data_IF_163543526240
#
_entry.id   IF_163543526240
#
_cell.length_a   1.000
_cell.length_b   1.000
_cell.length_c   1.000
_cell.angle_alpha   90.00
_cell.angle_beta   90.00
_cell.angle_gamma   90.00
#
_symmetry.space_group_name_H-M   'P 1'
#
loop_
_entity.id
_entity.type
_entity.pdbx_description
1 polymer ?
#
# COMPACT_ATOMS: atom_id res chain seq x y z
N UNK A 1 -9.27 20.41 19.30
CA UNK A 1 -8.03 20.37 19.85
C UNK A 1 -7.72 18.79 19.41
N UNK A 2 -7.07 18.21 18.51
CA UNK A 2 -6.40 17.48 18.09
C UNK A 2 -5.26 17.10 18.72
N UNK A 3 -5.60 16.30 19.86
CA UNK A 3 -4.21 15.02 20.17
C UNK A 3 -3.91 14.74 19.48
N UNK A 4 -2.81 14.98 19.13
CA UNK A 4 -1.89 13.86 18.79
C UNK A 4 -1.58 12.63 19.17
N UNK A 5 -1.61 11.60 19.09
CA UNK A 5 -1.69 10.51 19.58
C UNK A 5 0.25 10.46 19.29
N UNK A 6 0.59 9.95 21.19
CA UNK A 6 2.25 9.72 20.93
C UNK A 6 2.42 8.74 20.04
N UNK A 7 1.65 8.06 19.74
CA UNK A 7 1.48 6.63 18.22
C UNK A 7 1.72 7.14 16.49
N UNK A 8 0.98 8.57 16.66
CA UNK A 8 0.92 9.16 15.08
C UNK A 8 2.29 9.88 15.17
N UNK A 9 2.81 10.51 16.12
CA UNK A 9 4.08 11.07 16.43
C UNK A 9 5.38 9.92 16.50
N UNK A 10 5.29 8.88 16.88
CA UNK A 10 6.14 7.94 16.76
C UNK A 10 5.85 7.47 15.88
N UNK A 11 5.03 6.97 14.76
CA UNK A 11 4.96 6.47 13.30
C UNK A 11 5.69 7.30 11.93
N UNK A 12 4.99 8.46 12.54
CA UNK A 12 5.66 9.33 11.82
C UNK A 12 7.10 9.83 11.84
N UNK A 13 7.71 9.68 12.99
CA UNK A 13 9.32 9.78 13.43
C UNK A 13 10.20 8.53 12.76
N UNK A 14 9.43 7.53 12.82
CA UNK A 14 9.94 6.17 12.59
C UNK A 14 9.98 6.39 11.11
N UNK A 15 9.03 6.55 9.97
CA UNK A 15 8.72 6.67 8.89
C UNK A 15 9.83 7.79 7.72
N UNK A 16 10.00 8.39 8.51
CA UNK A 16 11.23 9.77 8.15
C UNK A 16 12.36 9.38 8.52
N UNK A 17 12.48 8.37 9.87
CA UNK A 17 13.99 8.00 9.85
C UNK A 17 14.15 6.64 8.83
N UNK A 18 13.46 5.92 8.54
CA UNK A 18 13.32 4.45 7.46
C UNK A 18 13.94 5.26 6.30
N UNK A 19 13.42 6.05 5.78
CA UNK A 19 13.51 6.70 4.26
C UNK A 19 14.70 7.35 3.71
N UNK A 20 15.35 7.74 5.46
CA UNK A 20 16.53 8.92 5.26
C UNK A 20 17.72 8.47 5.01
N UNK A 21 18.73 8.41 3.95
CA UNK A 21 20.01 7.76 3.74
C UNK A 21 20.76 7.64 4.94
N UNK A 22 20.81 8.41 5.56
CA UNK A 22 21.47 8.37 7.05
C UNK A 22 21.33 7.17 8.08
N UNK A 23 20.36 6.55 7.86
CA UNK A 23 19.71 5.85 8.99
C UNK A 23 20.12 4.63 8.31
N UNK A 24 20.06 4.13 7.18
CA UNK A 24 21.24 2.77 5.64
C UNK A 24 22.53 3.20 6.28
N UNK A 25 22.98 4.19 6.43
CA UNK A 25 24.49 4.09 6.72
C UNK A 25 24.34 3.90 8.28
N UNK A 26 23.71 4.26 9.43
CA UNK A 26 23.95 4.10 10.67
C UNK A 26 23.76 2.55 10.81
N UNK A 27 22.72 1.92 9.96
CA UNK A 27 22.39 0.32 9.78
C UNK A 27 23.96 -0.15 9.45
N UNK A 28 24.28 -0.05 8.33
CA UNK A 28 25.61 -0.78 7.88
C UNK A 28 26.84 -1.03 9.09
N UNK A 29 26.72 0.44 9.80
CA UNK A 29 27.53 0.34 10.70
C UNK A 29 27.61 -0.34 12.15
N UNK A 30 25.97 -0.45 12.29
CA UNK A 30 26.08 -1.37 13.32
C UNK A 30 26.15 -2.59 13.24
N UNK A 31 25.80 -3.42 11.69
CA UNK A 31 26.08 -4.69 11.45
C UNK A 31 27.41 -4.84 11.37
N UNK A 32 28.68 -3.92 10.94
CA UNK A 32 30.11 -3.73 10.64
C UNK A 32 30.47 -3.89 12.71
N UNK A 33 30.23 -3.44 13.10
CA UNK A 33 30.45 -3.12 14.61
C UNK A 33 30.46 -4.87 15.25
N UNK A 34 28.90 -5.54 14.80
CA UNK A 34 28.43 -6.60 14.99
C UNK A 34 29.78 -8.13 15.03
N UNK A 35 29.93 -7.47 13.09
CA UNK A 35 30.88 -8.74 12.90
C UNK A 35 32.28 -8.48 13.35
N UNK A 36 32.48 -7.50 13.59
CA UNK A 36 34.06 -6.86 14.33
C UNK A 36 34.30 -7.67 15.84
N UNK A 37 32.87 -7.63 16.49
CA UNK A 37 32.55 -7.85 17.83
C UNK A 37 32.37 -9.70 17.70
N UNK A 38 32.15 -10.26 16.77
CA UNK A 38 32.09 -11.89 16.65
C UNK A 38 33.19 -12.79 17.31
N UNK A 39 34.81 -11.99 16.73
CA UNK A 39 35.79 -12.67 16.98
C UNK A 39 35.92 -12.81 18.65
N UNK A 40 35.83 -11.38 19.44
CA UNK A 40 35.60 -11.65 21.03
C UNK A 40 35.10 -12.85 21.53
N UNK A 41 34.08 -12.98 20.87
CA UNK A 41 32.50 -14.29 21.55
C UNK A 41 33.00 -15.36 20.80
N UNK A 42 33.89 -16.06 19.89
CA UNK A 42 34.21 -16.94 19.16
C UNK A 42 33.33 -16.93 18.25
N UNK A 43 32.87 -16.39 17.80
CA UNK A 43 30.92 -16.83 16.93
C UNK A 43 30.36 -17.76 17.90
N UNK A 44 30.14 -17.56 18.95
CA UNK A 44 29.20 -18.56 19.90
C UNK A 44 27.44 -18.36 19.37
N UNK A 45 27.29 -19.35 19.82
CA UNK A 45 25.74 -19.51 19.75
C UNK A 45 24.57 -18.33 20.28
N UNK A 46 25.20 -17.67 21.64
CA UNK A 46 24.27 -16.75 22.02
C UNK A 46 24.85 -15.65 21.13
N UNK A 47 25.55 -14.71 20.26
CA UNK A 47 26.44 -13.88 19.86
C UNK A 47 25.39 -14.05 18.52
N UNK A 48 24.88 -15.01 17.87
CA UNK A 48 24.75 -15.42 15.93
C UNK A 48 22.60 -15.28 16.85
N UNK A 49 22.49 -15.73 17.69
CA UNK A 49 20.87 -15.44 18.07
C UNK A 49 20.54 -14.58 18.63
N UNK A 50 21.20 -13.57 19.24
CA UNK A 50 21.32 -12.21 19.58
C UNK A 50 20.77 -11.19 18.04
N UNK A 51 21.81 -11.54 17.06
CA UNK A 51 20.92 -10.09 16.01
C UNK A 51 19.88 -11.11 15.13
N UNK A 52 19.52 -12.18 15.03
CA UNK A 52 18.86 -13.10 14.95
C UNK A 52 17.37 -12.68 15.13
N UNK A 53 17.32 -12.30 16.46
CA UNK A 53 16.17 -12.21 17.77
C UNK A 53 16.17 -11.07 17.20
N UNK A 54 17.15 -10.18 17.43
CA UNK A 54 16.61 -8.44 16.89
C UNK A 54 16.53 -8.36 15.76
N UNK A 55 17.28 -8.57 14.22
CA UNK A 55 16.56 -7.91 13.30
C UNK A 55 15.34 -9.11 13.10
N UNK A 56 15.06 -9.98 13.31
CA UNK A 56 13.30 -10.70 13.66
C UNK A 56 11.93 -9.45 14.37
N UNK A 57 12.97 -9.25 15.32
CA UNK A 57 12.02 -8.24 16.11
C UNK A 57 11.40 -6.74 15.17
N UNK A 58 12.44 -6.26 14.60
CA UNK A 58 12.88 -5.07 14.07
C UNK A 58 11.85 -5.23 12.79
N UNK A 59 12.14 -6.07 11.66
CA UNK A 59 11.28 -7.00 10.55
C UNK A 59 9.53 -6.52 11.26
N UNK A 60 9.40 -7.88 12.44
CA UNK A 60 8.08 -7.98 12.37
C UNK A 60 7.78 -6.04 13.03
N UNK A 61 8.32 -5.43 12.86
CA UNK A 61 7.34 -3.51 13.49
C UNK A 61 7.42 -3.11 12.51
N UNK A 62 8.25 -3.34 10.97
CA UNK A 62 8.70 -2.98 10.07
C UNK A 62 7.50 -3.30 9.45
N UNK A 63 7.06 -4.42 9.64
CA UNK A 63 5.82 -4.72 8.32
C UNK A 63 4.46 -4.15 9.14
N UNK A 64 4.40 -3.97 10.01
CA UNK A 64 3.52 -2.65 10.87
C UNK A 64 3.97 -1.32 10.57
N UNK A 65 4.98 -1.56 10.32
CA UNK A 65 4.81 0.42 10.07
C UNK A 65 5.29 0.68 8.08
N UNK A 66 5.48 -0.06 7.24
CA UNK A 66 5.19 -0.20 5.98
C UNK A 66 3.66 -0.46 5.73
N UNK A 67 3.13 -1.47 6.32
CA UNK A 67 1.61 -1.49 6.41
C UNK A 67 0.53 -0.07 6.90
N UNK A 68 1.36 0.94 7.41
CA UNK A 68 0.71 1.46 8.49
C UNK A 68 0.86 2.93 7.11
N UNK A 69 2.09 2.74 6.90
CA UNK A 69 2.30 3.92 5.49
C UNK A 69 1.41 4.07 4.55
N UNK A 70 1.76 2.21 3.90
CA UNK A 70 0.92 1.79 2.60
C UNK A 70 -0.80 1.75 2.80
N UNK A 71 -1.33 1.72 4.08
CA UNK A 71 -2.66 2.08 4.17
C UNK A 71 -3.28 3.68 4.27
N UNK A 72 -2.29 4.51 4.34
CA UNK A 72 -2.52 5.51 4.04
C UNK A 72 -2.47 5.93 2.52
N UNK A 73 -1.28 5.73 2.32
CA UNK A 73 -0.97 6.08 0.65
C UNK A 73 -1.76 5.53 -0.17
N UNK A 74 -2.86 4.14 0.39
CA UNK A 74 -3.98 3.52 -0.51
C UNK A 74 -5.22 4.45 -0.67
N UNK A 75 -5.78 5.23 0.49
CA UNK A 75 -6.28 5.62 0.87
C UNK A 75 -6.53 7.25 -0.06
N UNK A 76 -5.42 7.46 0.44
CA UNK A 76 -4.82 8.94 -0.66
C UNK A 76 -4.89 8.69 -2.20
N UNK A 77 -4.82 7.34 -2.74
CA UNK A 77 -4.75 7.02 -4.11
C UNK A 77 -6.55 7.06 -4.10
N UNK A 78 -7.28 6.41 -2.92
CA UNK A 78 -8.77 6.00 -3.79
C UNK A 78 -9.46 7.35 -3.96
N UNK A 79 -9.35 8.10 -2.90
CA UNK A 79 -9.69 9.91 -2.80
C UNK A 79 -9.36 10.44 -4.22
N UNK A 80 -8.05 10.35 -4.45
CA UNK A 80 -8.14 10.94 -5.94
C UNK A 80 -8.63 10.51 -7.39
N UNK A 81 -8.88 9.08 -7.06
CA UNK A 81 -9.72 8.49 -8.20
C UNK A 81 -11.25 9.07 -8.05
N UNK A 82 -11.49 8.98 -7.11
CA UNK A 82 -12.50 9.45 -6.59
C UNK A 82 -12.83 10.83 -7.50
N UNK A 83 -12.31 11.60 -7.47
CA UNK A 83 -12.51 13.13 -7.66
C UNK A 83 -12.41 12.89 -9.24
N UNK A 84 -11.54 12.17 -10.08
CA UNK A 84 -11.53 11.71 -11.47
C UNK A 84 -12.65 11.53 -11.89
N UNK A 85 -12.93 10.23 -11.21
CA UNK A 85 -14.48 9.79 -11.35
C UNK A 85 -15.73 10.61 -11.66
N UNK A 86 -15.45 11.62 -10.31
CA UNK A 86 -16.58 12.33 -10.08
C UNK A 86 -16.89 13.79 -11.10
N UNK A 87 -14.98 14.46 -11.55
CA UNK A 87 -15.25 15.36 -12.18
C UNK A 87 -15.48 14.84 -13.78
N UNK A 88 -15.49 13.80 -14.22
CA UNK A 88 -15.92 13.36 -15.27
C UNK A 88 -17.66 13.36 -15.76
N UNK A 89 -18.45 13.69 -16.31
CA UNK A 89 -20.03 14.11 -16.58
C UNK A 89 -20.47 12.75 -17.09
N UNK A 90 -19.93 11.72 -17.71
CA UNK A 90 -20.23 10.78 -18.25
C UNK A 90 -20.01 9.50 -17.59
N UNK A 91 -19.21 9.39 -16.39
CA UNK A 91 -19.04 8.06 -15.35
C UNK A 91 -20.32 8.11 -14.24
N UNK A 92 -19.88 7.15 -14.00
CA UNK A 92 -21.02 5.98 -13.12
C UNK A 92 -20.75 6.13 -11.63
N UNK A 93 -21.31 7.40 -10.97
CA UNK A 93 -21.28 7.66 -9.68
C UNK A 93 -21.41 6.71 -8.90
N UNK A 94 -21.94 5.61 -8.82
CA UNK A 94 -21.98 4.16 -8.72
C UNK A 94 -20.51 3.02 -8.58
N UNK A 95 -19.30 3.55 -9.67
CA UNK A 95 -17.82 2.99 -8.82
C UNK A 95 -17.52 4.32 -8.13
N UNK A 96 -17.82 5.23 -7.32
CA UNK A 96 -17.11 5.72 -6.24
C UNK A 96 -17.46 5.11 -4.66
N UNK A 97 -16.07 4.96 -4.12
CA UNK A 97 -16.16 4.24 -2.85
C UNK A 97 -16.13 2.45 -3.04
N UNK A 98 -15.52 2.19 -3.71
CA UNK A 98 -15.91 0.42 -4.09
C UNK A 98 -14.87 -0.17 -2.94
N UNK A 99 -14.43 0.38 -2.63
CA UNK A 99 -13.21 -0.41 -1.55
C UNK A 99 -14.30 -0.55 -0.09
N UNK A 100 -15.07 0.38 -0.31
CA UNK A 100 -16.05 -0.02 1.32
C UNK A 100 -16.90 -1.12 1.24
N UNK A 101 -17.10 -1.45 -0.07
CA UNK A 101 -18.19 -2.55 -0.79
C UNK A 101 -17.82 -3.61 0.52
N UNK A 102 -19.85 -4.10 0.32
CA UNK A 102 -18.81 -5.76 1.04
C UNK A 102 -18.57 -6.55 -0.22
N UNK A 103 -18.42 -7.98 -0.08
CA UNK A 103 -17.82 -8.77 -1.08
C UNK A 103 -18.72 -8.69 -2.05
N UNK A 104 -20.05 -9.52 -1.65
CA UNK A 104 -21.28 -9.67 -2.33
C UNK A 104 -21.66 -7.96 -3.37
N UNK A 105 -21.91 -6.91 -2.82
CA UNK A 105 -21.93 -5.91 -3.60
C UNK A 105 -20.73 -5.81 -4.65
N UNK A 106 -19.42 -5.72 -4.63
CA UNK A 106 -18.43 -5.85 -5.40
C UNK A 106 -18.65 -6.97 -6.22
N UNK A 107 -19.12 -7.98 -6.26
CA UNK A 107 -19.68 -8.93 -7.04
C UNK A 107 -20.73 -8.13 -7.97
N UNK A 108 -21.55 -8.27 -7.56
CA UNK A 108 -22.88 -7.36 -8.31
C UNK A 108 -22.52 -6.19 -8.85
N UNK A 109 -21.39 -5.34 -8.98
CA UNK A 109 -20.65 -4.27 -9.41
C UNK A 109 -20.58 -4.84 -10.99
N UNK A 110 -19.11 -5.49 -10.24
CA UNK A 110 -18.40 -6.39 -11.25
C UNK A 110 -18.87 -6.99 -12.65
N UNK A 111 -20.04 -7.93 -12.03
CA UNK A 111 -21.30 -8.82 -12.81
C UNK A 111 -21.83 -7.50 -13.61
N UNK A 112 -22.07 -6.52 -13.44
CA UNK A 112 -23.07 -5.81 -14.18
C UNK A 112 -21.86 -5.03 -15.19
N UNK A 113 -20.84 -4.37 -14.64
CA UNK A 113 -19.45 -4.21 -15.94
C UNK A 113 -19.26 -5.41 -16.69
N UNK A 114 -19.21 -6.89 -16.27
CA UNK A 114 -19.05 -7.89 -17.41
C UNK A 114 -19.85 -7.96 -18.53
N UNK A 115 -21.15 -7.69 -17.98
CA UNK A 115 -21.95 -8.07 -18.86
C UNK A 115 -22.40 -6.60 -20.09
N UNK A 116 -21.67 -5.16 -19.17
CA UNK A 116 -21.60 -4.41 -20.34
C UNK A 116 -20.44 -4.38 -21.55
N UNK A 117 -19.57 -5.21 -20.64
CA UNK A 117 -18.51 -5.73 -21.78
C UNK A 117 -18.77 -6.64 -22.20
N UNK A 118 -19.51 -7.25 -22.25
CA UNK A 118 -19.75 -8.34 -22.75
C UNK A 118 -21.16 -8.14 -24.39
N UNK A 119 -21.83 -7.02 -24.40
CA UNK A 119 -22.22 -6.18 -25.19
C UNK A 119 -21.47 -5.57 -25.86
N UNK A 120 -20.66 -4.51 -25.60
CA UNK A 120 -19.83 -4.43 -26.26
C UNK A 120 -18.88 -4.50 -27.52
N UNK A 121 -18.30 -5.93 -26.84
CA UNK A 121 -17.91 -6.43 -27.57
C UNK A 121 -18.73 -7.35 -28.54
N UNK A 122 -19.76 -7.62 -28.32
CA UNK A 122 -20.66 -8.48 -29.23
C UNK A 122 -21.40 -7.67 -30.33
N UNK A 123 -21.82 -6.25 -30.40
CA UNK A 123 -21.93 -5.04 -30.80
C UNK A 123 -20.37 -4.99 -31.82
N UNK A 124 -19.26 -4.82 -31.14
CA UNK A 124 -18.04 -4.55 -32.20
C UNK A 124 -18.23 -6.09 -33.72
N UNK A 125 -18.36 -7.31 -32.28
CA UNK A 125 -18.46 -7.92 -33.86
C UNK A 125 -19.27 -8.20 -34.74
N UNK A 126 -20.65 -7.75 -34.57
CA UNK A 126 -21.81 -7.09 -35.47
C UNK A 126 -21.48 -5.75 -36.49
N UNK A 127 -20.17 -4.86 -36.15
CA UNK A 127 -19.82 -3.73 -36.87
C UNK A 127 -19.90 -2.61 -36.32
N UNK A 128 -20.63 -2.48 -34.79
CA UNK A 128 -21.02 -1.01 -34.29
C UNK A 128 -19.64 -0.42 -33.93
N UNK A 129 -19.16 0.55 -33.57
CA UNK A 129 -18.16 1.63 -32.98
C UNK A 129 -18.26 1.24 -31.63
N UNK A 130 -17.12 1.62 -31.61
CA UNK A 130 -16.71 1.00 -29.65
C UNK A 130 -16.88 1.97 -28.44
N UNK A 131 -17.21 3.16 -29.10
CA UNK A 131 -17.20 4.24 -28.07
C UNK A 131 -18.72 4.47 -27.77
N UNK A 132 -19.49 3.93 -26.29
CA UNK A 132 -20.34 4.01 -25.84
C UNK A 132 -21.13 5.59 -25.48
N UNK A 133 -20.99 6.61 -26.34
CA UNK A 133 -20.93 7.99 -26.24
C UNK A 133 -21.70 7.62 -27.61
N UNK A 134 -22.71 8.81 -27.07
CA UNK A 134 -23.94 9.14 -28.46
C UNK A 134 -22.71 9.89 -29.18
N UNK A 135 -22.69 10.26 -30.18
CA UNK A 135 -22.05 11.35 -31.38
C UNK A 135 -22.76 12.46 -31.02
N UNK A 136 -22.48 13.57 -30.51
CA UNK A 136 -23.36 15.12 -30.58
C UNK A 136 -23.96 15.62 -32.00
#
# INVERSE_FOLDING_TARGET
MTSQHPFTRFTRFISSAAGHPLTFTLAITVVVVWIVTGPIFDYNTTWQLTINTFTTIVTFLMVFLIQSSQNRDNQAVQIKLDELIRSDADAHNALLDLEELTEAELIAVKEKYELLAQRARAGIKKGHDDKGIPEV
#
